data_IF_681701256058
#
_entry.id   IF_681701256058
#
_cell.length_a   1.000
_cell.length_b   1.000
_cell.length_c   1.000
_cell.angle_alpha   90.00
_cell.angle_beta   90.00
_cell.angle_gamma   90.00
#
_symmetry.space_group_name_H-M   'P 1'
#
loop_
_entity.id
_entity.type
_entity.pdbx_description
1 polymer ?
#
# COMPACT_ATOMS: atom_id res chain seq x y z
N UNK A 1 34.92 -48.01 28.39
CA UNK A 1 35.88 -47.18 27.40
C UNK A 1 36.82 -46.56 27.40
N UNK A 2 37.81 -46.70 27.12
CA UNK A 2 38.83 -46.13 27.64
C UNK A 2 38.79 -44.71 27.19
N UNK A 3 40.05 -43.97 27.90
CA UNK A 3 39.67 -41.94 27.73
C UNK A 3 39.64 -41.67 26.16
N UNK A 4 40.63 -42.63 25.34
CA UNK A 4 40.85 -42.10 24.02
C UNK A 4 39.59 -42.47 23.36
N UNK A 5 38.76 -43.32 23.55
CA UNK A 5 37.56 -44.05 22.75
C UNK A 5 36.63 -43.18 23.64
N UNK A 6 36.75 -42.58 24.23
CA UNK A 6 35.66 -41.52 25.37
C UNK A 6 35.90 -40.16 24.47
N UNK A 7 37.18 -39.90 24.59
CA UNK A 7 37.79 -38.28 23.23
C UNK A 7 37.50 -38.42 22.54
N UNK A 8 37.40 -39.68 21.41
CA UNK A 8 36.96 -39.95 20.20
C UNK A 8 35.54 -40.02 19.85
N UNK A 9 34.43 -40.47 20.97
CA UNK A 9 33.09 -40.48 20.55
C UNK A 9 33.03 -38.88 20.96
N UNK A 10 33.38 -37.86 22.09
CA UNK A 10 33.09 -36.48 21.91
C UNK A 10 33.61 -35.78 20.36
N UNK A 11 34.35 -36.30 19.78
CA UNK A 11 34.64 -35.88 19.25
C UNK A 11 33.67 -36.28 17.63
N UNK A 12 33.20 -37.27 17.62
CA UNK A 12 32.13 -37.85 16.77
C UNK A 12 30.72 -37.52 17.36
N UNK A 13 30.90 -37.00 18.20
CA UNK A 13 29.42 -36.02 18.77
C UNK A 13 29.53 -34.72 18.39
N UNK A 14 30.41 -34.01 17.59
CA UNK A 14 31.46 -32.68 16.78
C UNK A 14 31.35 -31.77 18.01
N UNK A 15 31.88 -32.23 19.47
CA UNK A 15 32.55 -31.41 19.98
C UNK A 15 33.63 -30.86 19.46
N UNK A 16 34.67 -29.55 20.00
CA UNK A 16 35.72 -29.20 19.34
C UNK A 16 36.67 -29.94 19.98
N UNK A 17 37.83 -30.19 19.59
CA UNK A 17 39.41 -31.06 20.43
C UNK A 17 39.47 -30.49 21.75
N UNK A 18 39.58 -28.79 21.80
CA UNK A 18 40.20 -28.74 22.95
C UNK A 18 39.04 -28.61 24.25
N UNK A 19 37.68 -29.11 24.00
CA UNK A 19 36.78 -29.24 24.91
C UNK A 19 36.39 -30.42 25.24
N UNK A 20 36.72 -31.49 23.99
CA UNK A 20 36.97 -32.31 24.28
C UNK A 20 37.91 -33.39 25.26
N UNK A 21 39.11 -32.62 25.14
CA UNK A 21 40.17 -32.49 26.06
C UNK A 21 39.80 -32.43 27.64
N UNK A 22 38.98 -31.51 27.75
CA UNK A 22 38.55 -30.57 29.24
C UNK A 22 37.50 -31.52 29.30
N UNK A 23 36.44 -31.92 28.85
CA UNK A 23 35.42 -33.28 29.37
C UNK A 23 36.04 -34.41 29.29
N UNK A 24 37.12 -35.23 28.30
CA UNK A 24 37.76 -36.15 28.93
C UNK A 24 38.57 -36.30 29.75
N UNK A 25 39.19 -34.57 30.66
CA UNK A 25 40.26 -34.74 32.00
C UNK A 25 39.13 -35.12 33.02
N UNK A 26 37.80 -34.19 33.06
CA UNK A 26 36.86 -34.61 34.29
C UNK A 26 36.31 -35.84 34.54
N UNK A 27 36.75 -37.02 33.48
CA UNK A 27 36.03 -37.97 33.76
C UNK A 27 37.59 -39.07 33.88
N UNK A 28 38.22 -38.71 33.56
CA UNK A 28 39.86 -39.24 33.11
C UNK A 28 40.99 -38.60 34.11
N UNK A 29 40.98 -38.17 34.88
CA UNK A 29 42.16 -37.42 35.26
C UNK A 29 43.17 -37.90 34.85
N UNK A 30 43.74 -37.02 34.39
CA UNK A 30 45.06 -37.91 34.12
C UNK A 30 45.46 -37.54 31.84
N UNK A 31 44.64 -37.66 31.48
CA UNK A 31 44.33 -37.56 29.91
C UNK A 31 44.96 -36.00 29.68
N UNK A 32 46.31 -36.80 28.69
CA UNK A 32 46.53 -36.08 27.91
C UNK A 32 46.75 -36.21 26.39
N UNK A 33 46.55 -35.22 25.05
CA UNK A 33 47.11 -35.43 23.61
C UNK A 33 48.51 -35.95 23.88
N UNK A 34 48.96 -36.72 23.06
CA UNK A 34 50.25 -37.31 22.68
C UNK A 34 50.35 -35.56 21.87
N UNK A 35 51.86 -35.61 21.60
CA UNK A 35 52.36 -34.33 21.55
C UNK A 35 52.52 -34.60 19.80
N UNK A 36 51.79 -34.24 18.59
CA UNK A 36 51.94 -34.61 17.24
C UNK A 36 53.45 -34.01 17.36
N UNK A 37 54.63 -35.40 16.61
CA UNK A 37 56.09 -34.95 16.20
C UNK A 37 56.10 -33.20 15.13
N UNK A 38 56.75 -32.25 15.95
CA UNK A 38 56.82 -30.88 15.06
C UNK A 38 57.94 -31.54 14.28
N UNK A 39 57.46 -31.02 12.58
CA UNK A 39 57.96 -31.09 11.15
C UNK A 39 59.28 -29.63 11.39
N UNK A 40 60.88 -30.36 11.78
CA UNK A 40 61.62 -29.13 12.18
C UNK A 40 61.88 -29.32 10.30
N UNK A 41 61.84 -27.91 9.79
CA UNK A 41 61.96 -27.41 8.40
C UNK A 41 62.99 -27.50 7.46
N UNK A 42 64.06 -28.16 7.95
CA UNK A 42 65.34 -28.30 7.67
C UNK A 42 66.34 -29.75 7.65
N UNK A 43 65.22 -30.23 6.71
CA UNK A 43 66.29 -31.52 6.01
C UNK A 43 65.04 -32.03 4.65
N UNK A 44 65.54 -31.41 3.80
CA UNK A 44 64.65 -32.82 2.95
C UNK A 44 65.61 -33.77 2.26
N UNK A 45 65.14 -35.44 2.64
CA UNK A 45 66.01 -36.37 1.41
C UNK A 45 65.02 -36.34 0.80
N UNK A 46 66.23 -36.70 -0.60
CA UNK A 46 65.28 -37.04 -1.57
C UNK A 46 64.63 -38.48 -2.12
N UNK A 47 63.24 -38.97 -2.58
CA UNK A 47 63.33 -40.49 -2.72
C UNK A 47 63.86 -40.68 -3.70
N UNK A 48 65.44 -42.14 -3.68
CA UNK A 48 65.52 -42.64 -4.90
C UNK A 48 64.24 -44.10 -5.03
N UNK A 49 64.42 -44.50 -6.32
CA UNK A 49 63.24 -44.79 -7.47
C UNK A 49 62.12 -46.00 -7.37
N UNK A 50 61.54 -46.40 -8.51
CA UNK A 50 61.32 -47.40 -9.25
C UNK A 50 59.81 -48.22 -8.19
N UNK A 51 59.49 -48.93 -8.86
CA UNK A 51 58.12 -49.13 -10.51
C UNK A 51 57.01 -49.38 -10.68
N UNK A 52 56.69 -49.03 -11.62
CA UNK A 52 55.16 -48.89 -12.22
C UNK A 52 55.17 -50.03 -12.66
N UNK A 53 53.64 -50.76 -12.84
CA UNK A 53 53.06 -50.71 -13.97
C UNK A 53 51.75 -50.20 -14.08
N UNK A 54 51.11 -49.82 -14.92
CA UNK A 54 51.12 -49.35 -16.03
C UNK A 54 50.17 -47.99 -16.51
N UNK A 55 50.49 -47.24 -17.69
CA UNK A 55 50.47 -46.19 -18.28
C UNK A 55 48.53 -46.56 -19.12
N UNK A 56 47.49 -44.97 -18.97
CA UNK A 56 48.68 -43.81 -19.74
C UNK A 56 47.66 -42.71 -19.19
N UNK A 57 48.26 -41.38 -19.35
CA UNK A 57 48.07 -40.00 -19.77
C UNK A 57 46.41 -39.40 -19.32
N UNK A 58 46.23 -38.23 -18.86
CA UNK A 58 46.97 -37.08 -19.10
C UNK A 58 45.88 -35.96 -18.54
N UNK A 59 46.16 -34.58 -17.96
CA UNK A 59 47.21 -33.95 -17.72
C UNK A 59 46.51 -32.62 -16.66
N UNK A 60 47.57 -32.07 -15.94
CA UNK A 60 47.86 -31.20 -15.50
C UNK A 60 46.64 -29.97 -14.59
N UNK A 61 47.25 -29.52 -13.37
CA UNK A 61 46.92 -28.50 -13.17
C UNK A 61 45.66 -28.34 -11.91
N UNK A 62 46.22 -28.29 -10.79
CA UNK A 62 45.67 -27.09 -9.49
C UNK A 62 44.91 -27.69 -8.36
N UNK A 63 45.47 -27.58 -7.19
CA UNK A 63 44.92 -27.32 -5.94
C UNK A 63 43.50 -26.71 -6.06
N UNK A 64 42.46 -27.03 -6.17
CA UNK A 64 41.04 -26.74 -6.07
C UNK A 64 41.14 -25.82 -4.54
N UNK A 65 41.72 -25.02 -4.02
CA UNK A 65 41.14 -24.31 -2.88
C UNK A 65 39.46 -24.18 -2.84
N UNK A 66 38.46 -24.91 -2.15
CA UNK A 66 37.58 -25.04 -2.34
C UNK A 66 36.92 -23.92 -1.46
N UNK A 67 36.99 -22.12 -2.38
CA UNK A 67 36.85 -20.89 -1.42
C UNK A 67 35.54 -21.17 -1.19
N UNK A 68 34.89 -21.33 0.46
CA UNK A 68 33.67 -21.34 1.26
C UNK A 68 32.86 -20.46 0.47
N UNK A 69 31.85 -20.94 0.22
CA UNK A 69 30.74 -20.07 -0.35
C UNK A 69 30.06 -19.37 0.86
N UNK A 70 30.14 -17.88 0.65
CA UNK A 70 30.32 -17.47 1.93
C UNK A 70 28.36 -17.01 1.94
N UNK A 71 27.89 -17.04 3.16
CA UNK A 71 26.55 -16.51 3.70
C UNK A 71 26.12 -15.27 3.18
N UNK A 72 26.60 -14.87 2.43
CA UNK A 72 26.03 -13.60 1.08
C UNK A 72 25.23 -14.64 -0.04
N UNK A 73 25.12 -15.61 -0.04
CA UNK A 73 23.97 -16.59 -0.99
C UNK A 73 22.48 -16.54 -0.53
N UNK A 74 22.42 -16.62 0.58
CA UNK A 74 21.52 -16.78 1.53
C UNK A 74 20.57 -15.60 1.23
N UNK A 75 21.59 -14.07 1.71
CA UNK A 75 21.09 -12.66 1.97
C UNK A 75 20.41 -12.51 0.57
N UNK A 76 21.22 -12.26 -0.62
CA UNK A 76 21.33 -11.99 -2.12
C UNK A 76 19.70 -12.70 -2.73
N UNK A 77 19.61 -13.97 -2.27
CA UNK A 77 18.37 -14.26 -2.52
C UNK A 77 16.75 -14.05 -1.89
N UNK A 78 16.68 -14.02 -0.82
CA UNK A 78 16.35 -12.81 0.13
C UNK A 78 16.03 -12.01 0.13
N UNK A 79 16.59 -10.82 -0.50
CA UNK A 79 16.36 -9.44 -1.01
C UNK A 79 16.09 -9.32 -2.06
N UNK A 80 16.59 -10.09 -3.11
CA UNK A 80 15.86 -10.17 -4.11
C UNK A 80 14.32 -10.71 -4.38
N UNK A 81 13.87 -11.58 -3.96
CA UNK A 81 12.38 -12.17 -3.67
C UNK A 81 11.88 -10.99 -2.97
N UNK A 82 12.15 -10.37 -1.63
CA UNK A 82 11.14 -9.33 -1.10
C UNK A 82 11.64 -8.38 -2.00
N UNK A 83 12.10 -7.84 -3.07
CA UNK A 83 12.40 -6.77 -3.99
C UNK A 83 11.74 -6.73 -4.67
N UNK A 84 10.96 -8.11 -5.68
CA UNK A 84 10.24 -8.40 -6.50
C UNK A 84 9.11 -8.41 -5.95
N UNK A 85 8.62 -8.74 -4.87
CA UNK A 85 7.08 -9.12 -4.30
C UNK A 85 6.47 -7.35 -3.99
N UNK A 86 7.67 -6.76 -3.46
CA UNK A 86 7.26 -5.41 -3.12
C UNK A 86 7.03 -4.54 -4.15
N UNK A 87 8.03 -4.49 -5.37
CA UNK A 87 7.57 -3.63 -6.58
C UNK A 87 6.83 -4.28 -7.26
N UNK A 88 5.93 -5.45 -7.12
CA UNK A 88 4.36 -5.64 -7.68
C UNK A 88 3.65 -5.34 -7.00
N UNK A 89 3.37 -5.07 -5.90
CA UNK A 89 2.23 -4.33 -4.81
C UNK A 89 2.36 -2.74 -4.85
N UNK A 90 3.19 -2.10 -4.85
CA UNK A 90 3.71 -1.36 -5.39
C UNK A 90 3.28 -0.71 -6.87
N UNK A 91 3.62 -1.68 -7.60
CA UNK A 91 3.10 -1.27 -9.13
C UNK A 91 1.19 -1.74 -9.49
N UNK A 92 0.88 -2.54 -8.63
CA UNK A 92 -0.48 -2.47 -8.54
C UNK A 92 -1.06 -1.24 -7.94
N UNK A 93 -0.53 -0.82 -6.94
CA UNK A 93 -0.60 0.87 -6.28
C UNK A 93 -0.99 1.60 -6.76
N UNK A 94 0.15 1.66 -7.16
CA UNK A 94 0.64 3.04 -8.30
C UNK A 94 -0.34 3.25 -9.72
N UNK A 95 -0.49 1.84 -10.04
CA UNK A 95 -1.28 1.78 -11.60
C UNK A 95 -2.69 2.04 -11.27
N UNK A 96 -3.24 1.74 -10.08
CA UNK A 96 -5.04 1.07 -10.01
C UNK A 96 -5.06 2.83 -9.09
N UNK A 97 -4.55 2.86 -7.85
CA UNK A 97 -4.62 4.35 -7.17
C UNK A 97 -4.51 5.24 -7.41
N UNK A 98 -3.26 5.83 -7.62
CA UNK A 98 -2.44 6.54 -7.42
C UNK A 98 -2.53 7.48 -9.19
N UNK A 99 -2.62 6.47 -10.11
CA UNK A 99 -2.88 7.23 -11.35
C UNK A 99 -4.35 6.99 -11.79
N UNK A 100 -5.20 6.29 -11.55
CA UNK A 100 -6.56 6.79 -11.36
C UNK A 100 -7.07 8.02 -10.87
N UNK A 101 -6.58 7.89 -9.44
CA UNK A 101 -6.74 9.58 -8.90
C UNK A 101 -6.28 10.94 -9.55
N UNK A 102 -5.12 10.64 -9.67
CA UNK A 102 -4.44 11.20 -10.69
C UNK A 102 -5.65 11.87 -11.87
N UNK A 103 -6.00 10.86 -12.61
CA UNK A 103 -6.93 11.12 -14.00
C UNK A 103 -7.80 11.70 -13.92
N UNK A 104 -8.42 11.24 -12.47
CA UNK A 104 -10.04 11.73 -12.38
C UNK A 104 -9.88 13.22 -12.01
N UNK A 105 -8.88 13.40 -10.88
CA UNK A 105 -8.54 14.82 -10.50
C UNK A 105 -8.32 15.44 -12.02
N UNK A 106 -7.34 15.23 -12.61
CA UNK A 106 -7.20 16.10 -13.95
C UNK A 106 -8.47 16.40 -14.58
N UNK A 107 -9.31 15.31 -14.90
CA UNK A 107 -10.97 15.79 -15.47
C UNK A 107 -11.36 16.67 -15.27
N UNK A 108 -11.53 16.24 -13.82
CA UNK A 108 -12.50 17.53 -12.62
C UNK A 108 -12.06 18.97 -12.60
N UNK A 109 -10.62 19.05 -12.76
CA UNK A 109 -10.08 20.41 -12.60
C UNK A 109 -9.99 21.30 -13.47
N UNK A 110 -9.84 20.04 -14.92
CA UNK A 110 -9.98 20.63 -16.30
C UNK A 110 -11.09 20.83 -16.94
N UNK A 111 -12.58 20.67 -16.14
CA UNK A 111 -13.57 21.69 -16.54
C UNK A 111 -13.82 22.92 -16.24
N UNK A 112 -13.13 22.88 -14.29
CA UNK A 112 -13.28 24.38 -13.97
C UNK A 112 -12.47 25.27 -14.72
N UNK A 113 -12.77 26.04 -15.29
CA UNK A 113 -12.46 27.38 -16.43
C UNK A 113 -12.28 28.72 -15.06
N UNK A 114 -10.81 28.77 -14.86
CA UNK A 114 -10.35 29.83 -14.36
C UNK A 114 -8.37 29.55 -13.64
N UNK A 115 -8.07 30.55 -13.88
CA UNK A 115 -6.26 30.55 -13.94
C UNK A 115 -6.12 29.56 -12.31
N UNK A 116 -6.32 29.48 -11.90
CA UNK A 116 -5.94 28.49 -10.68
C UNK A 116 -6.11 26.99 -10.64
N UNK A 117 -7.39 26.56 -11.73
CA UNK A 117 -7.76 25.76 -11.59
C UNK A 117 -6.72 24.63 -12.67
N UNK A 118 -6.13 26.00 -13.78
CA UNK A 118 -5.04 25.72 -15.34
C UNK A 118 -3.69 25.03 -14.23
N UNK A 119 -3.26 25.95 -13.14
CA UNK A 119 -1.81 25.65 -13.31
C UNK A 119 -2.48 24.28 -11.92
N UNK A 120 -3.32 23.97 -11.26
CA UNK A 120 -3.53 22.69 -10.81
C UNK A 120 -3.57 21.54 -11.65
N UNK A 121 -4.57 21.96 -12.61
CA UNK A 121 -3.93 20.55 -13.73
C UNK A 121 -2.46 20.32 -14.39
N UNK A 122 -2.35 21.62 -14.70
CA UNK A 122 -0.52 21.41 -15.16
C UNK A 122 0.35 20.57 -13.82
N UNK A 123 0.18 20.79 -12.43
CA UNK A 123 0.99 20.34 -11.51
C UNK A 123 0.42 18.72 -11.83
N UNK A 124 -0.93 18.41 -11.72
CA UNK A 124 -1.52 17.05 -11.58
C UNK A 124 -0.97 16.05 -12.85
N UNK A 125 -0.61 17.10 -14.30
CA UNK A 125 -0.17 16.14 -15.30
C UNK A 125 1.65 15.51 -15.25
N UNK A 126 2.45 16.90 -14.53
CA UNK A 126 3.59 16.94 -14.39
C UNK A 126 3.13 15.33 -12.74
N UNK A 127 2.78 15.36 -12.20
CA UNK A 127 2.31 14.31 -10.98
C UNK A 127 2.37 13.00 -12.13
N UNK A 128 1.19 12.87 -12.77
CA UNK A 128 1.17 11.49 -13.91
C UNK A 128 2.52 11.37 -14.59
N UNK A 129 3.03 11.97 -15.10
CA UNK A 129 4.52 12.10 -15.78
C UNK A 129 5.46 11.22 -14.75
N UNK A 130 5.22 11.87 -13.67
CA UNK A 130 6.69 11.25 -12.52
C UNK A 130 5.83 9.95 -12.27
N UNK A 131 4.77 9.45 -11.86
CA UNK A 131 4.08 8.40 -11.68
C UNK A 131 4.32 7.42 -12.49
N UNK A 132 4.19 7.47 -13.92
CA UNK A 132 5.06 6.83 -15.22
C UNK A 132 6.32 6.52 -15.29
N UNK A 133 6.81 7.80 -14.38
CA UNK A 133 8.43 7.18 -14.38
C UNK A 133 9.19 6.18 -12.89
N UNK A 134 7.85 6.52 -11.66
CA UNK A 134 8.28 5.63 -10.99
C UNK A 134 8.29 4.26 -11.31
N UNK A 135 6.82 3.82 -11.92
CA UNK A 135 6.54 2.50 -12.72
C UNK A 135 7.42 2.14 -13.39
N UNK A 136 8.36 2.65 -14.68
CA UNK A 136 9.26 2.55 -15.19
C UNK A 136 10.25 1.80 -14.42
N UNK A 137 10.70 2.61 -13.15
CA UNK A 137 11.87 2.62 -12.43
C UNK A 137 11.09 1.06 -11.17
N UNK A 138 10.27 0.71 -11.02
CA UNK A 138 9.91 0.15 -10.49
C UNK A 138 10.32 -1.78 -11.38
N UNK A 139 9.49 -1.41 -13.04
CA UNK A 139 10.01 -2.62 -13.35
C UNK A 139 11.90 -2.86 -13.80
N UNK A 140 12.07 -1.54 -13.43
CA UNK A 140 13.98 -1.77 -13.04
C UNK A 140 13.93 -2.88 -11.88
N UNK A 141 14.03 -2.23 -10.73
CA UNK A 141 14.02 -2.69 -9.14
C UNK A 141 13.42 -4.53 -9.33
N UNK A 142 12.61 -5.01 -10.28
CA UNK A 142 12.48 -5.91 -10.46
C UNK A 142 13.25 -6.92 -11.49
N UNK A 143 13.74 -6.07 -12.36
CA UNK A 143 15.04 -7.12 -13.06
C UNK A 143 16.61 -6.57 -12.23
N UNK A 144 16.50 -5.74 -11.95
CA UNK A 144 17.84 -5.83 -10.67
C UNK A 144 17.61 -6.82 -9.47
N UNK A 145 16.41 -6.74 -9.19
CA UNK A 145 16.15 -8.38 -7.98
C UNK A 145 16.27 -9.46 -8.50
N UNK A 146 15.79 -9.71 -9.72
CA UNK A 146 16.36 -11.32 -10.27
C UNK A 146 17.96 -11.30 -10.34
N UNK A 147 18.57 -9.97 -10.99
CA UNK A 147 20.09 -10.33 -11.32
C UNK A 147 20.81 -10.42 -9.93
N UNK A 148 19.85 -9.78 -8.57
CA UNK A 148 20.70 -9.85 -7.72
C UNK A 148 20.57 -11.58 -7.12
N UNK A 149 19.29 -12.41 -7.13
CA UNK A 149 19.47 -13.51 -6.56
C UNK A 149 20.26 -14.44 -7.97
N UNK A 150 20.19 -14.06 -9.22
CA UNK A 150 21.23 -14.54 -10.02
C UNK A 150 23.21 -14.06 -9.54
N UNK A 151 23.13 -13.46 -9.10
CA UNK A 151 24.14 -12.76 -8.06
C UNK A 151 25.30 -11.89 -10.09
N UNK A 152 24.42 -11.66 -10.65
CA UNK A 152 25.13 -10.62 -11.54
C UNK A 152 24.79 -9.02 -11.48
N UNK A 153 24.37 -8.80 -10.38
CA UNK A 153 23.72 -7.48 -9.59
C UNK A 153 25.18 -7.41 -8.83
N UNK A 154 25.71 -5.98 -8.91
CA UNK A 154 26.31 -5.14 -7.51
C UNK A 154 25.57 -5.17 -6.43
N UNK A 155 26.20 -5.26 -5.23
CA UNK A 155 25.27 -5.39 -3.71
C UNK A 155 24.55 -3.82 -3.92
N UNK A 156 25.14 -2.43 -4.20
CA UNK A 156 24.29 -1.42 -4.28
C UNK A 156 23.56 -1.22 -5.37
N UNK A 157 23.27 -1.56 -6.35
CA UNK A 157 22.59 -1.37 -7.36
C UNK A 157 20.76 -1.42 -6.98
N UNK A 158 20.36 -2.63 -6.21
CA UNK A 158 19.37 -2.63 -5.49
C UNK A 158 18.86 -1.50 -4.74
N UNK A 159 19.76 -0.95 -3.28
CA UNK A 159 19.62 0.16 -2.41
C UNK A 159 19.62 1.43 -3.40
N UNK A 160 20.56 1.63 -4.53
CA UNK A 160 20.52 3.20 -5.18
C UNK A 160 19.44 3.05 -6.34
N UNK A 161 18.41 2.22 -6.82
CA UNK A 161 17.20 2.42 -7.66
C UNK A 161 15.99 2.47 -6.02
N UNK A 162 15.83 1.54 -5.65
CA UNK A 162 15.03 1.49 -4.40
C UNK A 162 15.40 3.26 -3.55
N UNK A 163 16.57 3.96 -3.45
CA UNK A 163 16.46 5.18 -2.58
C UNK A 163 16.11 6.09 -3.64
N UNK A 164 16.47 5.95 -4.90
CA UNK A 164 16.01 6.69 -6.34
C UNK A 164 14.03 7.05 -6.63
N UNK A 165 13.61 5.90 -6.40
CA UNK A 165 11.75 5.67 -5.93
C UNK A 165 11.60 6.47 -4.44
N UNK A 166 12.09 5.90 -4.01
CA UNK A 166 11.92 6.39 -2.25
C UNK A 166 11.64 8.31 -2.27
N UNK A 167 12.91 8.66 -2.84
CA UNK A 167 13.14 9.95 -3.42
C UNK A 167 11.56 10.73 -4.39
N UNK A 168 11.45 9.83 -5.29
CA UNK A 168 10.40 10.35 -6.36
C UNK A 168 9.43 10.23 -5.08
N UNK A 169 8.76 9.29 -4.66
CA UNK A 169 7.37 9.46 -4.08
C UNK A 169 7.13 10.39 -3.23
N UNK A 170 8.72 10.77 -2.15
CA UNK A 170 8.90 11.94 -1.17
C UNK A 170 8.11 13.41 -2.07
N UNK A 171 9.12 13.35 -3.00
CA UNK A 171 8.85 14.49 -4.38
C UNK A 171 7.65 14.77 -4.60
N UNK A 172 6.86 13.93 -4.79
CA UNK A 172 5.79 13.81 -5.23
C UNK A 172 4.67 13.89 -4.75
N UNK A 173 5.02 13.57 -3.07
CA UNK A 173 4.03 14.16 -1.70
C UNK A 173 4.03 15.69 -1.94
N UNK A 174 5.50 15.51 -1.64
CA UNK A 174 5.58 17.05 -1.17
C UNK A 174 4.87 18.20 -2.20
N UNK A 175 5.21 17.79 -3.99
CA UNK A 175 4.44 18.34 -5.00
C UNK A 175 3.27 18.37 -4.65
N UNK A 176 2.62 17.57 -4.48
CA UNK A 176 1.35 17.05 -4.06
C UNK A 176 0.93 18.19 -3.14
N UNK A 177 0.96 18.48 -2.08
CA UNK A 177 0.70 18.96 -1.07
C UNK A 177 1.04 20.65 -1.09
N UNK A 178 1.95 21.21 -2.01
CA UNK A 178 2.29 22.36 -2.59
C UNK A 178 1.23 22.75 -3.81
N UNK A 179 1.01 21.83 -4.62
CA UNK A 179 0.25 22.43 -5.61
C UNK A 179 -1.30 22.57 -4.92
N UNK A 180 -1.96 21.91 -4.02
CA UNK A 180 -3.03 21.71 -3.50
C UNK A 180 -3.20 23.04 -2.46
N UNK A 181 -2.34 23.49 -1.82
CA UNK A 181 -2.48 24.32 -0.86
C UNK A 181 -2.37 25.65 -2.14
N UNK A 182 -1.52 26.09 -3.11
CA UNK A 182 -1.59 26.80 -3.94
C UNK A 182 -2.97 27.19 -4.45
N UNK A 183 -3.47 26.30 -5.13
CA UNK A 183 -4.65 26.08 -5.13
C UNK A 183 -5.94 26.84 -4.21
N UNK A 184 -5.94 26.23 -3.47
CA UNK A 184 -6.93 26.34 -2.15
C UNK A 184 -6.65 27.65 -1.39
N UNK A 185 -5.29 27.84 -1.20
CA UNK A 185 -5.09 29.37 -0.57
C UNK A 185 -4.50 30.31 -0.84
N UNK A 186 -3.73 30.78 -2.77
CA UNK A 186 -2.74 30.98 -3.01
C UNK A 186 -3.72 31.74 -4.19
N UNK A 187 -4.12 31.20 -4.82
CA UNK A 187 -4.43 31.84 -6.31
C UNK A 187 -6.25 32.26 -6.13
N UNK A 188 -6.60 31.40 -5.17
CA UNK A 188 -7.97 31.65 -4.34
C UNK A 188 -9.05 30.55 -5.39
N UNK A 189 -9.30 29.31 -4.65
CA UNK A 189 -10.15 27.95 -5.11
C UNK A 189 -11.81 28.61 -5.59
N UNK A 190 -12.10 28.21 -6.63
CA UNK A 190 -13.48 28.94 -6.90
C UNK A 190 -14.66 28.72 -6.05
N UNK A 191 -15.12 29.55 -5.47
CA UNK A 191 -16.21 29.65 -4.11
C UNK A 191 -17.58 29.37 -5.21
N UNK A 192 -17.59 29.66 -6.38
CA UNK A 192 -19.06 29.13 -6.88
C UNK A 192 -19.19 27.42 -6.87
N UNK A 193 -17.78 26.68 -6.67
CA UNK A 193 -17.38 25.45 -7.13
C UNK A 193 -17.61 24.87 -5.45
N UNK A 194 -16.58 25.22 -4.51
CA UNK A 194 -16.09 25.24 -3.63
C UNK A 194 -16.99 26.38 -2.32
N UNK A 195 -17.80 25.84 -1.91
CA UNK A 195 -18.37 26.75 -0.62
C UNK A 195 -17.28 26.91 0.28
N UNK A 196 -16.31 26.07 0.88
CA UNK A 196 -15.55 25.79 1.63
C UNK A 196 -14.35 26.76 1.71
N UNK A 197 -13.92 26.98 0.09
CA UNK A 197 -12.11 27.31 -0.05
C UNK A 197 -11.28 27.73 1.28
N UNK A 198 -12.10 28.54 1.93
CA UNK A 198 -11.77 29.79 3.39
C UNK A 198 -12.08 28.52 4.34
N UNK A 199 -12.12 27.29 4.74
CA UNK A 199 -12.12 26.64 5.77
C UNK A 199 -11.49 25.29 5.49
N UNK A 200 -10.86 24.97 4.35
CA UNK A 200 -9.50 24.03 3.82
C UNK A 200 -8.35 24.99 5.01
N UNK A 201 -7.67 23.68 5.05
CA UNK A 201 -6.75 23.55 5.87
C UNK A 201 -5.42 23.12 5.06
N UNK A 202 -4.37 24.23 5.58
CA UNK A 202 -3.11 24.15 4.50
C UNK A 202 -2.75 21.89 4.58
N UNK A 203 -2.67 21.57 3.73
CA UNK A 203 -2.07 20.39 3.34
C UNK A 203 -0.64 20.35 3.63
N UNK A 204 0.09 19.62 4.33
CA UNK A 204 1.02 18.72 4.60
C UNK A 204 1.20 17.81 3.82
N UNK A 205 2.86 17.54 3.38
CA UNK A 205 3.18 16.63 2.71
C UNK A 205 2.34 15.26 3.04
N UNK A 206 2.67 15.31 4.90
CA UNK A 206 2.55 13.92 5.61
C UNK A 206 0.42 13.34 5.31
N UNK A 207 -0.43 14.54 5.30
CA UNK A 207 -1.79 14.56 5.36
C UNK A 207 -1.93 13.88 3.83
N UNK A 208 -1.39 14.08 2.66
CA UNK A 208 -1.75 14.00 1.12
C UNK A 208 -1.71 12.38 1.25
N UNK A 209 -2.80 11.91 0.55
CA UNK A 209 -3.08 10.19 0.27
C UNK A 209 -2.12 9.27 -0.76
N UNK A 210 -1.54 10.73 -1.60
CA UNK A 210 -0.19 10.17 -1.96
C UNK A 210 0.44 9.59 -1.00
N UNK A 211 0.73 10.47 0.31
CA UNK A 211 1.59 9.65 1.36
C UNK A 211 1.50 9.16 2.18
N UNK A 212 -0.28 8.55 2.46
CA UNK A 212 -0.71 7.81 3.26
C UNK A 212 -0.10 6.76 3.09
N UNK A 213 -0.27 5.98 2.04
CA UNK A 213 0.69 4.41 0.95
C UNK A 213 2.04 4.75 0.66
N UNK A 214 2.72 6.12 0.72
CA UNK A 214 3.72 6.04 0.90
C UNK A 214 4.60 5.61 2.14
N UNK A 215 4.14 6.26 3.17
CA UNK A 215 4.67 5.35 4.56
C UNK A 215 5.10 3.41 4.59
N UNK A 216 4.08 3.18 3.93
CA UNK A 216 4.12 1.58 4.22
C UNK A 216 5.08 1.27 2.86
N UNK A 217 5.02 2.45 1.84
CA UNK A 217 6.12 1.62 0.71
C UNK A 217 6.91 2.67 0.91
N UNK A 218 7.51 3.26 1.66
CA UNK A 218 8.57 3.62 1.89
C UNK A 218 9.37 2.90 3.08
N UNK A 219 8.55 2.59 3.70
CA UNK A 219 9.29 1.45 4.95
C UNK A 219 9.43 0.40 4.37
N UNK A 220 8.88 -0.47 3.13
CA UNK A 220 9.27 -1.47 2.27
C UNK A 220 10.52 -1.30 1.77
N UNK A 221 10.95 -0.31 1.19
CA UNK A 221 11.59 0.20 0.34
C UNK A 221 13.02 0.58 1.05
N UNK A 222 12.79 0.59 2.28
CA UNK A 222 14.41 1.05 2.77
C UNK A 222 14.42 -0.51 3.68
N UNK A 223 13.34 -1.12 3.95
CA UNK A 223 13.86 -2.76 4.27
C UNK A 223 14.55 -3.40 3.32
N UNK A 224 14.34 -3.34 2.09
CA UNK A 224 14.61 -3.95 1.44
C UNK A 224 16.36 -3.37 1.03
N UNK A 225 16.43 -1.49 0.54
CA UNK A 225 17.73 -1.34 0.97
C UNK A 225 18.57 -2.15 1.79
N UNK A 226 18.38 -2.24 3.30
CA UNK A 226 19.16 -2.22 4.26
C UNK A 226 19.69 -4.01 4.57
N UNK A 227 18.75 -4.71 3.97
CA UNK A 227 18.93 -6.02 3.45
C UNK A 227 19.64 -6.76 2.31
N UNK A 228 20.06 -5.60 1.43
CA UNK A 228 20.65 -5.67 0.55
C UNK A 228 21.94 -5.46 0.89
N UNK A 229 21.87 -4.06 2.01
CA UNK A 229 23.28 -3.69 2.07
C UNK A 229 23.90 -4.63 2.58
N UNK A 230 22.85 -5.61 3.91
CA UNK A 230 23.91 -6.77 4.95
C UNK A 230 24.00 -8.08 3.93
N UNK A 231 23.69 -7.71 2.35
CA UNK A 231 24.43 -8.66 2.19
C UNK A 231 25.55 -9.02 1.06
N UNK A 232 26.47 -7.68 2.05
CA UNK A 232 27.95 -7.45 1.20
C UNK A 232 28.65 -8.41 1.74
N UNK A 233 29.84 -9.08 0.46
CA UNK A 233 30.88 -10.55 1.22
C UNK A 233 31.52 -10.01 2.29
N UNK A 234 31.26 -10.38 3.66
CA UNK A 234 32.62 -10.14 4.23
C UNK A 234 34.02 -10.88 4.22
N UNK A 235 34.79 -10.20 3.74
CA UNK A 235 36.31 -10.91 3.73
C UNK A 235 37.33 -11.49 4.93
N UNK A 236 36.92 -12.39 5.46
CA UNK A 236 37.56 -13.48 5.99
C UNK A 236 36.95 -15.08 5.46
N UNK A 237 37.88 -15.69 5.88
CA UNK A 237 37.71 -17.04 5.67
C UNK A 237 37.84 -17.98 7.03
N UNK A 238 36.91 -18.53 7.76
CA UNK A 238 36.90 -20.11 8.11
C UNK A 238 35.30 -20.26 9.01
N UNK A 239 35.20 -21.61 8.72
CA UNK A 239 34.31 -21.91 9.86
C UNK A 239 32.82 -22.53 9.95
N UNK A 240 32.04 -22.39 8.47
CA UNK A 240 30.76 -23.19 8.55
C UNK A 240 30.38 -23.37 7.24
N UNK A 241 30.82 -24.49 6.87
CA UNK A 241 29.80 -25.57 5.92
C UNK A 241 28.64 -26.50 6.28
N UNK A 242 28.97 -26.50 7.84
CA UNK A 242 27.50 -27.51 7.68
C UNK A 242 26.26 -26.58 7.88
N UNK A 243 26.47 -25.00 8.74
CA UNK A 243 25.31 -24.25 8.52
C UNK A 243 24.70 -23.82 7.52
N UNK A 244 25.47 -24.40 6.18
CA UNK A 244 24.79 -23.46 4.81
C UNK A 244 24.14 -23.67 4.36
N UNK A 245 23.58 -25.32 4.70
CA UNK A 245 22.03 -25.97 3.80
C UNK A 245 21.30 -25.90 4.83
N UNK A 246 21.30 -25.75 5.95
CA UNK A 246 19.97 -25.56 6.65
C UNK A 246 19.80 -24.26 6.76
N UNK A 247 20.73 -23.11 6.51
CA UNK A 247 20.28 -21.67 6.24
C UNK A 247 20.03 -20.95 5.15
N UNK A 248 20.44 -22.47 3.96
CA UNK A 248 19.74 -22.14 2.49
C UNK A 248 18.23 -22.06 2.01
N UNK A 249 18.02 -23.81 2.98
CA UNK A 249 16.92 -24.00 2.93
C UNK A 249 15.80 -23.07 3.58
N UNK A 250 16.30 -22.81 4.75
CA UNK A 250 15.56 -21.58 5.72
C UNK A 250 15.12 -20.36 4.74
N UNK A 251 15.96 -19.81 4.00
CA UNK A 251 15.96 -18.66 3.34
C UNK A 251 15.19 -19.21 1.56
N UNK A 252 15.07 -20.07 1.59
CA UNK A 252 13.87 -20.66 0.70
C UNK A 252 12.87 -20.49 0.84
N UNK A 253 12.64 -20.79 2.29
CA UNK A 253 11.13 -21.38 3.19
C UNK A 253 11.07 -19.34 3.29
N UNK A 254 11.97 -18.95 3.67
CA UNK A 254 11.13 -17.35 4.09
C UNK A 254 10.42 -16.76 2.58
N UNK A 255 11.51 -17.25 1.52
CA UNK A 255 11.16 -15.99 0.36
C UNK A 255 9.58 -16.54 0.05
N UNK A 256 9.21 -17.82 -0.13
CA UNK A 256 7.95 -18.57 -0.23
C UNK A 256 7.33 -18.07 1.10
N UNK A 257 7.54 -17.48 1.57
CA UNK A 257 6.47 -17.26 3.10
C UNK A 257 6.43 -16.02 2.47
N UNK A 258 7.46 -14.70 2.31
CA UNK A 258 7.26 -13.81 1.65
C UNK A 258 6.32 -13.35 0.57
N UNK A 259 6.69 -14.16 -0.61
CA UNK A 259 5.72 -14.17 -1.69
C UNK A 259 4.49 -14.38 -1.36
N UNK A 260 4.45 -15.42 -0.81
CA UNK A 260 2.41 -15.40 -0.46
C UNK A 260 2.25 -14.62 0.56
N UNK A 261 2.62 -14.12 1.66
CA UNK A 261 1.81 -12.73 2.54
C UNK A 261 2.27 -11.60 1.42
N UNK A 262 3.08 -11.49 0.53
CA UNK A 262 3.36 -10.57 -0.78
C UNK A 262 1.70 -10.73 -1.67
N UNK A 263 1.65 -11.64 -1.86
CA UNK A 263 0.41 -12.12 -2.58
C UNK A 263 -0.75 -11.67 -2.25
N UNK A 264 -1.12 -12.21 -1.06
CA UNK A 264 -1.73 -12.08 -0.41
C UNK A 264 -1.88 -10.48 0.06
N UNK A 265 -0.93 -10.17 0.40
CA UNK A 265 -1.25 -8.30 0.99
C UNK A 265 -1.63 -7.85 -1.19
N UNK A 266 -1.19 -8.04 -1.75
CA UNK A 266 -1.34 -7.51 -3.35
C UNK A 266 -2.76 -7.97 -3.39
N UNK A 267 -3.25 -9.23 -3.01
CA UNK A 267 -4.63 -9.64 -3.12
C UNK A 267 -5.99 -9.12 -2.05
N UNK A 268 -5.49 -8.72 -1.11
CA UNK A 268 -5.75 -7.61 0.00
C UNK A 268 -6.13 -6.56 -0.45
N UNK A 269 -5.25 -5.76 -1.06
CA UNK A 269 -5.40 -4.59 -1.88
C UNK A 269 -6.23 -4.88 -2.90
N UNK A 270 -5.96 -5.88 -4.00
CA UNK A 270 -6.81 -5.67 -5.12
C UNK A 270 -8.47 -6.11 -4.77
N UNK A 271 -8.80 -7.00 -3.47
CA UNK A 271 -9.78 -7.14 -2.71
C UNK A 271 -10.47 -6.30 -2.13
N UNK A 272 -9.63 -4.95 -1.49
CA UNK A 272 -10.12 -3.54 -1.35
C UNK A 272 -10.77 -3.12 -2.38
N UNK A 273 -10.11 -3.01 -3.85
CA UNK A 273 -10.69 -2.57 -5.39
C UNK A 273 -11.97 -3.55 -5.50
N UNK A 274 -11.74 -4.58 -5.23
CA UNK A 274 -12.80 -5.87 -5.74
C UNK A 274 -13.83 -5.99 -4.92
N UNK A 275 -13.59 -5.74 -3.58
CA UNK A 275 -14.56 -4.92 -2.41
C UNK A 275 -14.62 -3.60 -3.58
N UNK A 276 -16.28 -3.95 -4.28
CA UNK A 276 -16.81 -2.75 -3.85
C UNK A 276 -17.16 -2.39 -2.66
N UNK A 277 -17.86 -1.18 -1.69
CA UNK A 277 -17.73 -1.34 -0.20
C UNK A 277 -19.24 -2.21 -0.48
N UNK A 278 -18.85 -3.28 0.74
CA UNK A 278 -19.46 -4.88 0.51
C UNK A 278 -20.03 -3.81 1.59
N UNK A 279 -21.59 -3.25 1.11
CA UNK A 279 -22.74 -4.02 1.59
C UNK A 279 -23.41 -3.75 0.30
N UNK A 280 -22.70 -4.89 -0.33
CA UNK A 280 -23.34 -5.60 -1.46
C UNK A 280 -24.33 -6.56 -0.80
N UNK A 281 -25.52 -6.29 -0.03
CA UNK A 281 -26.44 -7.10 -0.06
C UNK A 281 -27.46 -7.35 -0.86
N UNK A 282 -27.04 -8.03 -1.97
CA UNK A 282 -27.49 -9.26 -2.53
C UNK A 282 -28.82 -8.17 -3.87
N UNK A 283 -28.47 -8.43 -4.80
CA UNK A 283 -29.08 -7.58 -6.22
C UNK A 283 -30.41 -6.97 -6.06
N UNK A 284 -30.31 -5.81 -6.18
CA UNK A 284 -31.07 -4.75 -6.88
C UNK A 284 -30.80 -3.44 -7.22
N UNK A 285 -31.59 -2.34 -8.17
CA UNK A 285 -31.31 -1.66 -8.76
C UNK A 285 -30.30 -0.62 -7.79
N UNK A 286 -29.21 -0.93 -8.38
CA UNK A 286 -27.85 0.39 -7.42
C UNK A 286 -28.18 2.02 -7.85
N UNK A 287 -29.59 2.52 -7.38
CA UNK A 287 -30.16 3.68 -6.60
C UNK A 287 -28.60 4.09 -5.97
N UNK A 288 -27.79 5.77 -6.67
CA UNK A 288 -26.89 6.47 -5.70
C UNK A 288 -27.38 7.66 -5.38
N UNK A 289 -27.57 7.95 -4.35
CA UNK A 289 -27.88 9.87 -4.61
C UNK A 289 -26.72 10.85 -3.39
N UNK A 290 -26.88 11.74 -3.95
CA UNK A 290 -25.50 12.66 -3.17
C UNK A 290 -26.34 13.94 -2.46
N UNK A 291 -26.44 13.99 -1.35
CA UNK A 291 -27.00 15.52 -1.07
C UNK A 291 -25.88 16.58 -0.64
N UNK A 292 -26.42 17.85 -1.52
CA UNK A 292 -26.19 19.21 -0.86
C UNK A 292 -26.59 20.38 -0.06
N UNK A 293 -26.25 21.17 0.54
CA UNK A 293 -26.76 22.12 1.29
C UNK A 293 -27.34 22.83 0.02
N UNK A 294 -29.03 23.47 0.71
CA UNK A 294 -29.62 24.35 -0.01
C UNK A 294 -29.45 25.92 -0.82
N UNK A 295 -29.12 26.23 0.43
CA UNK A 295 -28.75 27.90 0.50
C UNK A 295 -28.35 28.30 1.50
N UNK A 296 -27.21 29.25 1.36
CA UNK A 296 -26.23 30.14 2.31
C UNK A 296 -26.63 30.79 3.80
N UNK A 297 -28.50 30.48 4.10
CA UNK A 297 -28.61 30.91 5.44
C UNK A 297 -29.91 30.14 5.93
N UNK A 298 -30.13 29.75 6.99
CA UNK A 298 -31.24 29.11 7.70
C UNK A 298 -32.07 30.17 7.96
N UNK A 299 -33.20 30.84 8.07
CA UNK A 299 -34.07 31.85 8.65
C UNK A 299 -35.14 31.27 9.56
N UNK A 300 -35.92 31.77 10.04
CA UNK A 300 -37.13 31.46 11.05
C UNK A 300 -38.38 31.31 10.35
N UNK A 301 -37.98 31.33 9.01
CA UNK A 301 -39.32 30.90 7.85
C UNK A 301 -39.42 29.53 7.67
N UNK A 302 -40.58 29.20 7.04
CA UNK A 302 -41.14 28.37 6.65
C UNK A 302 -40.90 28.06 5.04
N UNK A 303 -39.90 28.46 4.42
CA UNK A 303 -40.22 28.42 3.14
C UNK A 303 -38.52 28.21 2.46
N UNK A 304 -37.88 27.47 3.33
CA UNK A 304 -35.86 27.33 2.97
C UNK A 304 -36.16 26.36 2.52
N UNK A 305 -35.04 26.73 1.11
CA UNK A 305 -34.78 25.03 0.66
C UNK A 305 -33.31 24.68 1.64
N UNK A 306 -33.82 23.59 1.75
CA UNK A 306 -33.17 22.88 2.75
C UNK A 306 -31.60 22.17 2.16
N UNK A 307 -31.99 21.23 1.23
CA UNK A 307 -30.83 20.32 0.64
C UNK A 307 -31.87 20.30 -0.81
N UNK A 308 -30.70 20.13 -1.58
CA UNK A 308 -31.01 19.32 -3.11
C UNK A 308 -29.98 18.01 -2.82
N UNK A 309 -30.66 17.62 -3.49
CA UNK A 309 -30.23 15.36 -3.68
C UNK A 309 -30.39 15.63 -5.31
N UNK A 310 -29.08 15.03 -5.78
CA UNK A 310 -28.44 14.52 -7.00
C UNK A 310 -29.03 13.10 -7.31
N UNK A 311 -29.04 12.89 -8.42
CA UNK A 311 -28.90 11.13 -8.43
C UNK A 311 -27.84 10.75 -9.28
N UNK A 312 -26.96 9.77 -8.37
CA UNK A 312 -25.73 9.85 -9.06
C UNK A 312 -25.13 8.52 -9.56
N UNK A 313 -26.21 7.35 -9.37
CA UNK A 313 -26.49 6.25 -10.30
C UNK A 313 -27.96 5.84 -10.36
N UNK A 314 -28.07 4.96 -11.35
CA UNK A 314 -29.48 4.40 -11.21
C UNK A 314 -30.18 4.41 -12.48
N UNK A 315 -31.39 3.60 -12.73
CA UNK A 315 -32.17 3.78 -13.97
C UNK A 315 -33.46 5.00 -13.33
N UNK A 316 -34.23 5.37 -14.38
CA UNK A 316 -34.63 6.17 -14.23
C UNK A 316 -35.75 5.71 -13.34
N UNK A 317 -36.03 6.89 -12.20
CA UNK A 317 -36.92 6.65 -10.88
C UNK A 317 -38.11 7.14 -10.75
N UNK A 318 -39.64 6.32 -11.25
CA UNK A 318 -40.61 7.26 -11.24
C UNK A 318 -41.10 8.24 -9.98
N UNK A 319 -41.17 9.36 -9.65
CA UNK A 319 -41.63 10.43 -8.88
C UNK A 319 -42.37 9.55 -8.22
N UNK A 320 -43.85 9.06 -9.12
CA UNK A 320 -44.99 8.12 -8.69
C UNK A 320 -45.08 7.26 -7.58
N UNK A 321 -43.25 6.45 -7.74
CA UNK A 321 -43.39 5.39 -7.07
C UNK A 321 -41.86 6.10 -5.53
N UNK A 322 -41.64 7.12 -5.69
CA UNK A 322 -40.85 7.34 -4.63
C UNK A 322 -41.49 8.12 -3.55
N UNK A 323 -40.99 7.48 -2.12
CA UNK A 323 -41.35 8.34 -0.87
C UNK A 323 -40.39 9.01 -0.51
N UNK A 324 -39.76 10.16 0.13
CA UNK A 324 -38.83 10.87 0.42
C UNK A 324 -39.50 11.49 1.90
N UNK A 325 -38.67 10.44 2.71
CA UNK A 325 -38.42 11.17 4.31
C UNK A 325 -37.16 11.57 5.27
N UNK A 326 -37.33 12.88 5.83
CA UNK A 326 -36.45 13.48 6.81
C UNK A 326 -36.46 13.24 7.77
N UNK A 327 -35.71 13.63 8.80
CA UNK A 327 -35.42 13.76 9.75
C UNK A 327 -34.63 14.84 10.30
N UNK A 328 -35.08 15.69 11.28
CA UNK A 328 -34.31 16.65 11.36
C UNK A 328 -33.53 16.85 12.87
N UNK A 329 -32.23 16.95 13.15
CA UNK A 329 -31.46 16.95 14.30
C UNK A 329 -32.02 15.77 15.20
N UNK A 330 -32.33 14.69 14.84
CA UNK A 330 -32.64 13.53 15.64
C UNK A 330 -34.29 13.74 15.96
N UNK A 331 -35.18 14.34 15.40
CA UNK A 331 -36.75 14.56 15.73
C UNK A 331 -37.36 13.13 14.80
N UNK A 332 -38.68 13.53 14.84
CA UNK A 332 -39.61 13.09 14.36
C UNK A 332 -39.20 12.63 12.44
N UNK A 333 -39.90 11.64 12.33
CA UNK A 333 -39.83 11.21 10.89
C UNK A 333 -40.95 12.27 10.03
N UNK A 334 -40.50 12.92 9.05
CA UNK A 334 -41.34 14.08 8.54
C UNK A 334 -41.34 13.40 6.81
N UNK A 335 -42.58 13.01 6.26
CA UNK A 335 -42.85 12.56 5.23
C UNK A 335 -43.12 14.04 4.15
N UNK A 336 -42.16 13.99 3.16
CA UNK A 336 -41.90 15.58 2.40
C UNK A 336 -43.09 15.00 0.79
N UNK A 337 -43.99 16.19 0.68
CA UNK A 337 -45.03 15.83 -0.31
C UNK A 337 -44.05 16.49 -1.37
N UNK A 338 -45.06 16.27 -2.75
CA UNK A 338 -44.22 16.85 -3.93
C UNK A 338 -45.08 18.06 -3.75
N UNK A 339 -43.93 18.91 -3.93
CA UNK A 339 -44.70 20.16 -4.26
C UNK A 339 -45.72 20.57 -5.22
N UNK A 340 -45.94 20.35 -6.49
CA UNK A 340 -47.36 20.13 -6.98
C UNK A 340 -48.61 19.54 -6.38
N UNK A 341 -48.73 18.81 -5.00
CA UNK A 341 -49.65 18.25 -4.24
C UNK A 341 -49.57 18.53 -2.95
N UNK A 342 -48.95 19.22 -2.54
CA UNK A 342 -48.59 19.45 -1.03
C UNK A 342 -50.20 20.07 -0.21
N UNK A 343 -50.56 19.63 0.99
CA UNK A 343 -51.26 20.15 2.18
C UNK A 343 -50.66 21.08 3.25
N UNK A 344 -49.90 21.23 3.04
CA UNK A 344 -48.64 22.15 3.78
C UNK A 344 -48.45 21.25 5.20
N UNK A 345 -47.87 20.22 4.92
CA UNK A 345 -47.33 18.94 6.12
C UNK A 345 -46.11 19.54 6.66
N UNK A 346 -45.55 20.35 6.22
CA UNK A 346 -43.94 20.97 7.05
C UNK A 346 -42.66 20.74 6.09
N UNK A 347 -43.16 19.58 4.92
CA UNK A 347 -41.72 19.33 3.86
C UNK A 347 -42.51 19.02 2.62
N UNK A 348 -41.84 19.97 1.55
CA UNK A 348 -42.15 19.51 0.17
C UNK A 348 -41.01 19.42 -0.72
N UNK A 349 -40.91 18.57 -1.81
CA UNK A 349 -39.92 18.23 -2.44
C UNK A 349 -40.16 18.92 -3.96
N UNK A 350 -39.10 19.37 -4.54
CA UNK A 350 -39.48 19.96 -6.11
C UNK A 350 -38.75 19.51 -6.99
N UNK A 351 -38.88 19.02 -8.48
CA UNK A 351 -37.92 18.53 -9.45
C UNK A 351 -37.52 19.59 -9.75
N UNK A 352 -36.14 19.68 -10.36
CA UNK A 352 -36.03 20.57 -11.71
C UNK A 352 -36.54 20.05 -13.10
N UNK A 353 -36.61 18.69 -13.16
CA UNK A 353 -36.64 18.38 -14.30
C UNK A 353 -37.97 18.82 -15.01
N UNK A 354 -37.95 18.24 -16.41
CA UNK A 354 -39.63 18.40 -17.11
C UNK A 354 -39.90 16.82 -17.30
N UNK A 355 -39.80 16.01 -16.76
CA UNK A 355 -39.52 14.57 -16.18
C UNK A 355 -40.63 14.12 -15.11
N UNK A 356 -41.31 13.16 -15.67
CA UNK A 356 -41.96 12.41 -14.04
C UNK A 356 -41.17 11.35 -14.02
N UNK A 357 -40.27 11.41 -14.25
CA UNK A 357 -38.29 10.65 -13.81
C UNK A 357 -37.52 10.82 -13.70
N UNK A 358 -36.86 10.87 -12.12
CA UNK A 358 -35.69 11.12 -11.69
C UNK A 358 -34.63 10.54 -12.51
N UNK A 359 -33.86 11.39 -13.58
CA UNK A 359 -33.02 10.37 -14.00
C UNK A 359 -31.65 10.98 -13.64
N UNK A 360 -30.73 10.18 -13.64
CA UNK A 360 -29.03 10.80 -13.32
C UNK A 360 -28.99 11.80 -13.82
N UNK A 361 -28.34 12.81 -12.99
CA UNK A 361 -27.53 14.09 -12.77
C UNK A 361 -28.91 14.94 -12.78
N UNK A 362 -30.28 14.99 -12.71
CA UNK A 362 -31.34 15.41 -12.34
C UNK A 362 -31.23 15.65 -10.70
N UNK A 363 -32.01 16.64 -10.20
CA UNK A 363 -31.43 17.16 -9.01
C UNK A 363 -33.07 17.36 -8.29
N UNK A 364 -33.16 17.07 -7.23
CA UNK A 364 -34.62 17.52 -6.30
C UNK A 364 -34.28 17.97 -4.91
N UNK A 365 -34.81 18.69 -4.66
CA UNK A 365 -35.01 20.27 -3.66
C UNK A 365 -35.68 20.35 -2.43
N UNK A 366 -35.49 19.69 -1.40
CA UNK A 366 -36.23 19.60 -0.43
C UNK A 366 -36.69 21.20 0.30
N UNK A 367 -38.11 21.30 0.33
CA UNK A 367 -37.96 22.85 1.07
C UNK A 367 -38.94 22.36 2.37
N UNK A 368 -38.57 23.30 2.80
CA UNK A 368 -39.75 23.51 4.57
C UNK A 368 -40.79 24.27 3.98
N UNK A 369 -42.65 23.62 4.21
CA UNK A 369 -43.90 23.97 3.58
C UNK A 369 -44.88 24.06 5.22
N UNK A 370 -44.86 25.26 5.20
CA UNK A 370 -45.77 25.45 6.91
C UNK A 370 -45.51 25.36 7.57
N UNK A 371 -44.03 25.10 8.32
CA UNK A 371 -43.23 25.10 9.17
C UNK A 371 -41.64 24.76 9.31
N UNK A 372 -41.36 25.99 10.06
CA UNK A 372 -39.64 25.99 10.49
C UNK A 372 -39.87 24.78 10.89
N UNK A 373 -38.65 24.11 10.22
CA UNK A 373 -38.69 22.94 10.30
C UNK A 373 -36.84 22.81 11.10
N UNK A 374 -35.97 23.41 10.11
CA UNK A 374 -34.62 24.12 10.46
C UNK A 374 -34.29 25.31 10.57
N UNK A 375 -33.94 26.21 11.44
CA UNK A 375 -33.46 27.56 11.82
C UNK A 375 -32.31 27.82 11.90
N UNK A 376 -31.51 26.36 11.90
CA UNK A 376 -29.94 26.67 12.75
C UNK A 376 -29.53 26.75 14.09
N UNK A 377 -30.50 27.36 15.02
CA UNK A 377 -30.53 27.41 16.32
C UNK A 377 -29.96 26.19 16.99
N UNK A 378 -28.85 27.34 18.01
CA UNK A 378 -27.67 26.44 18.99
C UNK A 378 -26.15 26.23 17.95
N UNK A 379 -26.29 25.20 17.41
CA UNK A 379 -24.95 24.89 16.39
C UNK A 379 -24.97 25.82 15.21
N UNK A 380 -25.60 26.53 15.07
CA UNK A 380 -25.76 27.20 13.16
C UNK A 380 -25.43 26.09 11.98
N UNK A 381 -25.99 24.89 12.33
CA UNK A 381 -26.86 24.33 11.05
C UNK A 381 -27.56 23.10 12.06
N UNK A 382 -28.37 22.71 10.97
CA UNK A 382 -29.11 21.30 11.39
C UNK A 382 -28.58 20.07 10.78
N UNK A 383 -28.69 18.94 11.29
CA UNK A 383 -28.37 17.87 11.11
C UNK A 383 -29.83 17.16 10.07
N UNK A 384 -30.02 16.39 8.80
CA UNK A 384 -31.26 15.91 8.05
C UNK A 384 -30.58 14.85 7.61
N UNK A 385 -31.10 13.59 8.34
CA UNK A 385 -31.58 12.36 7.61
C UNK A 385 -32.41 12.22 6.63
N UNK A 386 -31.87 12.20 5.14
CA UNK A 386 -32.88 11.85 4.06
C UNK A 386 -32.90 10.23 3.72
N UNK A 387 -34.23 9.69 3.60
CA UNK A 387 -34.77 8.64 3.64
C UNK A 387 -35.36 8.50 2.02
N UNK A 388 -34.92 7.67 1.29
CA UNK A 388 -35.34 7.82 -0.06
C UNK A 388 -35.94 5.87 -0.02
N UNK A 389 -37.10 5.86 -0.40
CA UNK A 389 -37.85 5.03 -0.61
C UNK A 389 -38.67 4.28 -1.40
N UNK A 390 -38.78 3.51 -2.36
CA UNK A 390 -39.69 2.90 -3.28
C UNK A 390 -40.72 2.16 -3.42
N UNK A 391 -41.78 2.87 -3.50
CA UNK A 391 -43.48 2.39 -2.47
C UNK A 391 -43.75 1.55 -3.35
N UNK A 392 -43.29 0.71 -4.81
CA UNK A 392 -43.54 -0.29 -5.11
C UNK A 392 -43.43 -1.49 -4.58
N UNK A 393 -42.33 -1.35 -4.28
CA UNK A 393 -41.21 -2.66 -4.11
C UNK A 393 -41.38 -2.60 -2.12
N UNK A 394 -41.60 -1.51 -1.51
CA UNK A 394 -41.24 -1.22 -0.27
C UNK A 394 -39.79 -1.03 0.30
N UNK A 395 -38.82 -1.20 -0.98
CA UNK A 395 -37.20 -1.01 -0.55
C UNK A 395 -36.86 0.68 -0.16
N UNK A 396 -36.03 0.32 0.90
CA UNK A 396 -35.40 1.77 1.13
C UNK A 396 -34.48 1.54 0.06
N UNK A 397 -34.31 2.95 -0.85
CA UNK A 397 -33.30 3.22 -1.98
C UNK A 397 -32.02 3.36 -1.18
N UNK A 398 -31.98 4.51 -0.04
CA UNK A 398 -30.58 4.71 0.22
C UNK A 398 -31.51 5.94 1.57
N UNK A 399 -29.78 5.68 2.28
CA UNK A 399 -29.76 6.94 3.97
C UNK A 399 -29.10 7.42 3.74
N UNK A 400 -29.22 8.85 3.61
CA UNK A 400 -27.41 9.93 4.24
C UNK A 400 -27.96 10.59 5.21
N UNK A 401 -26.87 11.19 5.59
CA UNK A 401 -26.78 12.31 6.23
C UNK A 401 -26.17 14.13 5.64
N UNK A 402 -26.81 14.82 5.77
CA UNK A 402 -27.08 16.33 5.09
C UNK A 402 -26.51 17.19 6.12
N UNK A 403 -25.56 17.88 6.33
CA UNK A 403 -25.49 19.34 7.56
C UNK A 403 -25.98 20.56 6.82
N UNK A 404 -27.44 21.14 7.15
CA UNK A 404 -27.80 22.10 6.17
C UNK A 404 -27.24 24.20 7.41
N UNK A 405 -26.99 24.61 6.94
CA UNK A 405 -26.11 26.05 7.51
C UNK A 405 -26.71 27.26 7.86
#
# INVERSE_FOLDING_TARGET
MDAQEYYQSLLAQGYKSEDSVAFTQQHYPGFTLAPTPEVNPSQMPFPAPVQMPGTSMGVGVGQTIVVGKSKGKAFGIISGSIGIVMSIAILVWTTQMVNAAISDNIDVFSDESGSPAETLVSALKTLQILSYLSIALLFGTIGISILTMLKKSKWWYLPAITFTILLLFVGMGYYTAISVNQYYHDEGCDSEIYSNCGYMKDESMWNTDVMLSGYCTGFALIFIGLLSLMSKPKSSPDESIEKEEVWVKAAWVIAIIVMVFGLLATIMVLSAFMNPLNEMQSGEKNFEFSGVDGTAFLDEQDDNALLHITMDQGEGLSFASLQVEIIVDNGANIMCESYDYHDGTGCAYHSNGFSNTWERGDEVIIVEDGSDLCNGSGNGYCEIVVILTNTIDGEELQRFTVYVY
#
